data_IF_913723245849
#
_entry.id   IF_913723245849
#
_cell.length_a   1.000
_cell.length_b   1.000
_cell.length_c   1.000
_cell.angle_alpha   90.00
_cell.angle_beta   90.00
_cell.angle_gamma   90.00
#
_symmetry.space_group_name_H-M   'P 1'
#
loop_
_entity.id
_entity.type
_entity.pdbx_description
1 polymer ?
#
# COMPACT_ATOMS: atom_id res chain seq x y z
N UNK A 1 5.48 -37.93 -6.71
CA UNK A 1 3.89 -37.03 -5.70
C UNK A 1 3.23 -36.16 -6.68
N UNK A 2 1.93 -36.50 -6.23
CA UNK A 2 0.64 -35.92 -6.84
C UNK A 2 0.84 -34.26 -6.61
N UNK A 3 0.83 -33.01 -7.82
CA UNK A 3 0.79 -31.93 -7.42
C UNK A 3 -0.42 -31.48 -6.21
N UNK A 4 -0.40 -30.87 -5.53
CA UNK A 4 -0.85 -30.71 -4.55
C UNK A 4 -1.85 -28.93 -4.58
N UNK A 5 -3.37 -29.06 -4.70
CA UNK A 5 -3.81 -27.98 -4.98
C UNK A 5 -3.58 -26.60 -4.10
N UNK A 6 -2.96 -25.71 -3.88
CA UNK A 6 -2.91 -25.04 -3.50
C UNK A 6 -3.74 -23.37 -3.85
N UNK A 7 -4.54 -22.73 -2.95
CA UNK A 7 -4.94 -21.32 -3.21
C UNK A 7 -4.75 -20.39 -2.41
N UNK A 8 -5.39 -18.96 -2.56
CA UNK A 8 -4.97 -17.58 -2.25
C UNK A 8 -6.27 -18.20 -1.17
N UNK A 9 -6.35 -17.72 -0.18
CA UNK A 9 -6.83 -17.19 0.93
C UNK A 9 -7.15 -16.17 1.86
N UNK A 10 -5.84 -15.14 1.60
CA UNK A 10 -6.74 -13.79 1.67
C UNK A 10 -5.36 -12.51 1.01
N UNK A 11 -5.24 -11.50 1.34
CA UNK A 11 -4.86 -10.56 0.62
C UNK A 11 -4.97 -9.44 1.59
N UNK A 12 -3.56 -8.79 1.99
CA UNK A 12 -3.43 -7.47 2.44
C UNK A 12 -2.10 -6.56 1.54
N UNK A 13 -2.95 -5.13 1.08
CA UNK A 13 -1.69 -4.49 0.37
C UNK A 13 -1.55 -3.19 0.94
N UNK A 14 -0.37 -2.26 0.79
CA UNK A 14 -0.43 -1.06 1.03
C UNK A 14 0.51 -0.34 -0.47
N UNK A 15 -0.27 0.49 -0.93
CA UNK A 15 0.69 1.24 -1.43
C UNK A 15 0.30 2.77 -2.38
N UNK A 16 0.66 3.50 -2.61
CA UNK A 16 0.13 4.62 -3.75
C UNK A 16 -1.26 5.33 -3.82
N UNK A 17 -2.26 4.02 -3.93
CA UNK A 17 -3.28 3.96 -4.25
C UNK A 17 -4.15 3.91 -2.90
N UNK A 18 -3.35 3.04 -1.91
CA UNK A 18 -4.60 3.35 -0.69
C UNK A 18 -4.12 2.16 0.32
N UNK A 19 -4.82 2.12 1.43
CA UNK A 19 -4.49 0.75 2.17
C UNK A 19 -5.57 -0.35 1.82
N UNK A 20 -5.46 -1.27 2.15
CA UNK A 20 -6.71 -2.38 1.98
C UNK A 20 -7.56 -2.98 0.40
N UNK A 21 -7.63 -3.29 0.43
CA UNK A 21 -8.08 -4.46 -1.42
C UNK A 21 -9.67 -3.60 -1.74
N UNK A 22 -10.30 -3.12 -0.92
CA UNK A 22 -11.04 -2.13 -1.27
C UNK A 22 -11.08 -0.50 -1.48
N UNK A 23 -9.85 -0.22 -1.16
CA UNK A 23 -9.39 1.32 -1.52
C UNK A 23 -8.87 1.02 -3.11
N UNK A 24 -8.23 -0.04 -3.22
CA UNK A 24 -7.17 -0.28 -4.80
C UNK A 24 -8.75 -0.99 -5.75
N UNK A 25 -8.92 -1.96 -5.35
CA UNK A 25 -10.17 -2.19 -6.12
C UNK A 25 -11.00 -0.98 -6.56
N UNK A 26 -11.51 0.07 -5.55
CA UNK A 26 -12.43 1.22 -6.50
C UNK A 26 -11.54 2.07 -7.32
N UNK A 27 -10.38 2.23 -7.08
CA UNK A 27 -9.21 3.17 -7.62
C UNK A 27 -9.42 2.24 -9.05
N UNK A 28 -8.49 1.20 -9.21
CA UNK A 28 -8.36 0.51 -10.25
C UNK A 28 -9.73 0.18 -11.44
N UNK A 29 -10.76 -0.02 -10.66
CA UNK A 29 -12.08 0.07 -11.27
C UNK A 29 -12.50 1.10 -11.90
N UNK A 30 -12.39 2.23 -11.38
CA UNK A 30 -12.60 3.82 -11.71
C UNK A 30 -11.78 4.22 -13.14
N UNK A 31 -12.68 4.26 -14.22
CA UNK A 31 -12.20 4.56 -15.37
C UNK A 31 -11.74 6.37 -15.71
N UNK A 32 -10.31 6.33 -16.04
CA UNK A 32 -9.97 7.47 -16.26
C UNK A 32 -8.88 8.29 -14.82
N UNK A 33 -8.76 7.17 -13.84
CA UNK A 33 -8.14 7.60 -12.81
C UNK A 33 -6.92 8.30 -12.67
N UNK A 34 -6.59 9.22 -12.82
CA UNK A 34 -5.33 10.09 -12.78
C UNK A 34 -4.14 9.67 -11.60
N UNK A 35 -3.10 9.38 -11.39
CA UNK A 35 -1.84 9.11 -10.56
C UNK A 35 -1.93 10.58 -9.66
N UNK A 36 -1.86 10.06 -8.41
CA UNK A 36 -1.10 10.90 -7.78
C UNK A 36 0.36 11.28 -7.74
N UNK A 37 0.63 12.77 -7.66
CA UNK A 37 2.33 12.50 -8.70
C UNK A 37 2.79 13.68 -7.75
N UNK A 38 3.92 13.96 -6.80
CA UNK A 38 5.07 14.52 -6.20
C UNK A 38 6.23 14.91 -6.80
N UNK A 39 6.76 16.19 -7.46
CA UNK A 39 7.61 16.17 -8.55
C UNK A 39 7.74 17.45 -7.69
N UNK A 40 7.94 17.95 -6.75
CA UNK A 40 8.60 19.66 -6.03
C UNK A 40 9.63 18.68 -5.30
N UNK A 41 9.20 18.29 -4.37
CA UNK A 41 9.78 17.55 -3.02
C UNK A 41 11.28 16.60 -3.52
N UNK A 42 10.91 15.89 -4.49
CA UNK A 42 11.93 14.88 -5.15
C UNK A 42 13.11 15.58 -6.10
N UNK A 43 12.89 17.07 -6.73
CA UNK A 43 13.33 17.26 -8.09
C UNK A 43 14.61 16.95 -8.09
N UNK A 44 14.84 15.95 -9.40
CA UNK A 44 14.02 15.99 -10.72
C UNK A 44 13.26 15.38 -11.02
N UNK A 45 12.85 14.01 -10.08
CA UNK A 45 12.26 12.84 -9.85
C UNK A 45 11.21 13.07 -9.49
N UNK A 46 10.03 13.03 -10.04
CA UNK A 46 8.41 12.75 -9.64
C UNK A 46 8.00 11.22 -9.05
N UNK A 47 7.36 11.18 -7.93
CA UNK A 47 7.24 10.35 -7.25
C UNK A 47 5.49 9.81 -6.83
N UNK A 48 4.97 8.52 -7.12
CA UNK A 48 3.69 8.49 -6.39
C UNK A 48 3.76 8.78 -5.09
N UNK A 49 3.58 9.40 -4.09
CA UNK A 49 3.51 9.74 -2.95
C UNK A 49 2.68 8.27 -1.58
N UNK A 50 2.95 7.82 -0.75
CA UNK A 50 2.64 7.23 0.18
C UNK A 50 1.01 8.06 0.76
N UNK A 51 -0.37 7.21 0.71
CA UNK A 51 -1.17 8.01 1.62
C UNK A 51 -0.53 8.44 2.70
N UNK A 52 -1.70 9.10 3.76
CA UNK A 52 -1.38 8.91 4.98
C UNK A 52 -2.03 8.16 5.86
N UNK A 53 -1.69 7.09 6.62
CA UNK A 53 -1.32 6.09 7.49
C UNK A 53 -1.18 6.30 8.74
N UNK A 54 -2.36 5.64 9.48
CA UNK A 54 -1.99 5.78 11.09
C UNK A 54 -0.99 3.95 10.89
N UNK A 55 -0.25 4.49 11.25
CA UNK A 55 0.35 3.39 11.72
C UNK A 55 0.03 2.56 12.72
N UNK A 56 -0.13 3.32 13.93
CA UNK A 56 -0.67 2.70 15.28
C UNK A 56 -1.91 1.43 14.97
N UNK A 57 -2.56 1.55 13.86
CA UNK A 57 -3.67 0.59 13.86
C UNK A 57 -3.46 -0.44 13.27
N UNK A 58 -2.60 -0.27 12.49
CA UNK A 58 -1.64 -1.62 11.98
C UNK A 58 -0.52 -2.31 13.08
N UNK A 59 0.04 -1.68 13.06
CA UNK A 59 1.69 -2.08 13.85
C UNK A 59 1.52 -2.02 15.42
N UNK A 60 1.82 -2.74 16.72
CA UNK A 60 1.55 -2.59 18.02
C UNK A 60 2.92 -1.85 18.15
N UNK A 61 2.81 -0.73 19.33
CA UNK A 61 3.66 0.58 19.45
C UNK A 61 4.91 -0.31 20.09
N UNK A 62 5.02 -1.49 20.60
CA UNK A 62 5.74 -2.67 21.89
C UNK A 62 6.47 -2.99 20.96
N UNK A 63 7.22 -2.82 19.95
CA UNK A 63 8.04 -3.57 19.38
C UNK A 63 8.67 -2.70 17.94
N UNK A 64 7.81 -3.77 17.04
CA UNK A 64 7.86 -3.44 15.64
C UNK A 64 7.87 -2.26 14.82
N UNK A 65 6.90 -1.73 15.51
CA UNK A 65 7.58 -0.48 15.04
C UNK A 65 8.71 0.49 15.00
N UNK A 66 8.93 0.29 16.09
CA UNK A 66 10.92 0.91 16.46
C UNK A 66 11.54 0.49 15.96
N UNK A 67 11.22 -0.49 14.95
CA UNK A 67 12.42 -0.75 14.03
C UNK A 67 12.19 -0.74 13.02
N UNK A 68 10.88 0.25 12.72
CA UNK A 68 10.66 0.74 11.57
C UNK A 68 11.21 2.22 11.35
N UNK A 69 11.01 2.87 12.37
CA UNK A 69 11.77 4.22 12.46
C UNK A 69 12.68 4.36 12.31
N UNK A 70 14.37 4.04 11.55
CA UNK A 70 15.02 3.96 10.97
C UNK A 70 15.50 4.76 9.89
#
# INVERSE_FOLDING_TARGET
MSPHHVVISGIGLVSSLGEGPDAHWRKLAQPGLEPVLEASRFSPYTIHPLPEIDWNLQIAKRGDQRQMET
#
